data_IF_396673777942
#
_entry.id   IF_396673777942
#
_cell.length_a   1.000
_cell.length_b   1.000
_cell.length_c   1.000
_cell.angle_alpha   90.00
_cell.angle_beta   90.00
_cell.angle_gamma   90.00
#
_symmetry.space_group_name_H-M   'P 1'
#
loop_
_entity.id
_entity.type
_entity.pdbx_description
1 polymer ?
#
# COMPACT_ATOMS: atom_id res chain seq x y z
N UNK A 1 -11.33 2.96 -31.29
CA UNK A 1 -10.52 2.46 -31.21
C UNK A 1 -9.02 2.98 -31.26
N UNK A 2 -8.69 2.88 -30.41
CA UNK A 2 -7.23 3.60 -29.81
C UNK A 2 -6.20 2.44 -29.70
N UNK A 3 -5.82 1.79 -30.50
CA UNK A 3 -4.92 0.64 -30.73
C UNK A 3 -3.35 1.06 -30.85
N UNK A 4 -2.21 1.47 -29.78
CA UNK A 4 -1.12 0.95 -30.33
C UNK A 4 -0.44 2.15 -30.75
N UNK A 5 0.63 2.99 -30.14
CA UNK A 5 2.34 2.92 -30.48
C UNK A 5 2.48 3.40 -29.48
N UNK A 6 3.89 2.15 -28.85
CA UNK A 6 5.19 3.08 -28.59
C UNK A 6 5.52 3.73 -27.27
N UNK A 7 5.55 3.03 -26.24
CA UNK A 7 6.46 3.38 -24.90
C UNK A 7 7.56 2.79 -24.47
N UNK A 8 8.46 2.23 -25.43
CA UNK A 8 10.11 2.92 -25.12
C UNK A 8 10.17 3.80 -24.11
N UNK A 9 9.63 3.73 -23.18
CA UNK A 9 10.26 4.93 -21.50
C UNK A 9 10.00 4.48 -20.75
N UNK A 10 10.97 2.72 -20.40
CA UNK A 10 11.08 2.25 -19.24
C UNK A 10 11.70 2.67 -17.77
N UNK A 11 10.79 2.26 -16.77
CA UNK A 11 11.22 2.91 -15.82
C UNK A 11 10.65 3.85 -14.91
N UNK A 12 10.64 5.52 -16.24
CA UNK A 12 10.22 6.75 -14.96
C UNK A 12 8.43 6.79 -15.50
N UNK A 13 7.50 6.27 -16.03
CA UNK A 13 6.47 6.22 -16.33
C UNK A 13 5.82 6.13 -15.32
N UNK A 14 6.46 4.26 -14.67
CA UNK A 14 5.80 3.12 -14.13
C UNK A 14 5.58 4.18 -12.60
N UNK A 15 6.47 5.31 -12.13
CA UNK A 15 6.35 5.74 -11.23
C UNK A 15 5.21 6.59 -11.18
N UNK A 16 5.32 7.66 -12.12
CA UNK A 16 4.43 8.74 -12.49
C UNK A 16 2.84 7.89 -12.83
N UNK A 17 2.80 6.58 -13.18
CA UNK A 17 1.39 6.43 -12.86
C UNK A 17 0.90 5.68 -11.62
N UNK A 18 2.32 5.29 -11.10
CA UNK A 18 1.55 5.00 -9.75
C UNK A 18 1.04 6.05 -8.58
N UNK A 19 2.09 6.96 -8.39
CA UNK A 19 1.57 8.26 -8.03
C UNK A 19 0.00 8.99 -8.64
N UNK A 20 -0.21 9.16 -9.75
CA UNK A 20 -1.58 9.54 -10.31
C UNK A 20 -2.38 8.32 -10.00
N UNK A 21 -2.32 7.50 -9.50
CA UNK A 21 -3.45 6.31 -9.23
C UNK A 21 -3.67 6.40 -7.43
N UNK A 22 -2.10 6.75 -6.57
CA UNK A 22 -2.62 7.15 -5.32
C UNK A 22 -3.22 8.48 -5.06
N UNK A 23 -3.53 9.45 -6.30
CA UNK A 23 -3.84 11.06 -5.60
C UNK A 23 -5.47 10.89 -5.54
N UNK A 24 -6.14 10.24 -6.80
CA UNK A 24 -7.16 10.40 -7.09
C UNK A 24 -8.01 9.05 -6.32
N UNK A 25 -7.24 8.07 -5.61
CA UNK A 25 -7.76 7.17 -4.53
C UNK A 25 -8.38 7.59 -3.40
N UNK A 26 -8.01 8.85 -2.89
CA UNK A 26 -8.18 9.27 -1.42
C UNK A 26 -9.56 9.44 -1.58
N UNK A 27 -10.30 9.96 -2.78
CA UNK A 27 -11.76 10.23 -2.80
C UNK A 27 -12.65 9.21 -2.42
N UNK A 28 -12.19 8.00 -2.15
CA UNK A 28 -12.99 5.95 -2.57
C UNK A 28 -13.09 5.26 -1.04
N UNK A 29 -12.49 5.51 -0.17
CA UNK A 29 -12.43 4.57 1.21
C UNK A 29 -13.81 5.33 1.79
N UNK A 30 -14.57 4.68 1.72
CA UNK A 30 -15.69 4.63 3.05
C UNK A 30 -15.27 4.82 4.46
N UNK A 31 -15.64 5.80 4.95
CA UNK A 31 -15.32 6.24 6.07
C UNK A 31 -15.72 5.50 7.16
N UNK A 32 -15.52 3.95 7.31
CA UNK A 32 -16.03 2.87 8.38
C UNK A 32 -15.37 3.23 9.76
N UNK A 33 -15.96 4.19 10.33
CA UNK A 33 -15.46 4.07 11.92
C UNK A 33 -14.67 3.59 12.33
N UNK A 34 -13.80 4.86 12.70
CA UNK A 34 -12.32 4.89 14.25
C UNK A 34 -11.15 4.78 13.26
N UNK A 35 -10.48 5.76 13.95
CA UNK A 35 -9.06 6.73 13.56
C UNK A 35 -9.00 6.69 11.53
N UNK A 36 -8.78 7.97 11.22
CA UNK A 36 -8.61 8.24 9.80
C UNK A 36 -7.23 7.66 9.78
N UNK A 37 -7.80 6.37 8.60
CA UNK A 37 -6.96 5.24 7.82
C UNK A 37 -6.44 6.14 6.88
N UNK A 38 -5.19 6.31 6.85
CA UNK A 38 -3.99 7.44 5.97
C UNK A 38 -3.08 6.42 5.22
N UNK A 39 -3.15 5.91 4.56
CA UNK A 39 -2.81 5.25 3.54
C UNK A 39 -1.39 5.63 2.80
N UNK A 40 -1.27 7.03 2.72
CA UNK A 40 -0.31 8.35 3.05
C UNK A 40 0.89 7.70 3.97
N UNK A 41 0.29 7.54 5.28
CA UNK A 41 1.36 7.02 6.17
C UNK A 41 1.99 5.72 6.07
N UNK A 42 1.35 4.63 5.17
CA UNK A 42 1.86 4.14 4.90
C UNK A 42 2.68 3.89 3.28
N UNK A 43 2.87 4.50 2.56
CA UNK A 43 3.35 4.83 1.02
C UNK A 43 5.13 4.44 1.99
N UNK A 44 5.52 4.99 3.29
CA UNK A 44 6.84 4.53 3.95
C UNK A 44 7.39 3.50 3.96
N UNK A 45 5.89 2.23 4.37
CA UNK A 45 6.28 0.83 3.58
C UNK A 45 6.40 0.39 2.66
N UNK A 46 6.33 1.65 1.35
CA UNK A 46 5.81 0.69 -0.19
C UNK A 46 7.15 0.18 -0.42
N UNK A 47 8.25 0.59 -0.15
CA UNK A 47 9.13 -0.20 -0.26
C UNK A 47 9.74 -1.31 0.44
N UNK A 48 9.20 -1.60 0.98
CA UNK A 48 8.96 -2.98 2.05
C UNK A 48 7.76 -3.94 1.56
N UNK A 49 6.53 -3.16 1.28
CA UNK A 49 5.50 -3.73 0.34
C UNK A 49 5.81 -4.34 -0.94
N UNK A 50 6.04 -3.66 -1.71
CA UNK A 50 6.46 -3.90 -3.19
C UNK A 50 8.10 -4.42 -3.14
N UNK A 51 8.73 -3.95 -2.53
CA UNK A 51 9.78 -4.40 -2.95
C UNK A 51 10.66 -5.41 -2.25
N UNK A 52 9.86 -6.00 -0.94
CA UNK A 52 10.30 -6.98 0.17
C UNK A 52 11.72 -6.47 0.71
N UNK A 53 11.75 -4.64 0.99
CA UNK A 53 13.13 -4.71 1.67
C UNK A 53 12.60 -4.83 3.16
N UNK A 54 13.58 -4.39 3.78
CA UNK A 54 13.62 -4.54 5.67
C UNK A 54 12.76 -3.16 5.81
N UNK A 55 11.31 -3.09 6.39
CA UNK A 55 10.86 -1.89 6.85
C UNK A 55 11.65 -1.07 7.84
N UNK A 56 11.67 0.58 7.51
CA UNK A 56 12.08 1.21 8.46
C UNK A 56 11.32 1.27 9.60
N UNK A 57 11.78 1.77 11.07
CA UNK A 57 11.21 1.84 12.05
C UNK A 57 9.74 2.69 12.30
N UNK A 58 9.92 4.11 11.27
CA UNK A 58 9.05 4.88 10.92
C UNK A 58 7.66 3.84 10.08
N UNK A 59 8.00 2.84 9.45
CA UNK A 59 7.03 2.36 8.13
C UNK A 59 6.41 1.24 9.69
N UNK A 60 7.24 0.61 10.66
CA UNK A 60 6.48 -0.21 11.77
C UNK A 60 5.63 0.49 12.34
N UNK A 61 5.71 1.68 13.30
CA UNK A 61 5.45 2.50 13.92
C UNK A 61 3.85 3.03 13.58
N UNK A 62 4.01 3.43 11.93
CA UNK A 62 2.64 3.61 11.02
C UNK A 62 1.88 2.38 10.90
N UNK A 63 2.55 1.04 10.88
CA UNK A 63 1.67 -0.58 10.76
C UNK A 63 1.08 -0.53 12.18
N UNK A 64 1.37 -0.08 13.09
CA UNK A 64 1.26 -0.65 14.11
C UNK A 64 -0.08 0.81 14.70
N UNK A 65 0.08 1.67 14.51
CA UNK A 65 -1.04 3.17 14.66
C UNK A 65 -2.10 2.49 13.77
N UNK A 66 -1.96 1.72 12.53
CA UNK A 66 -3.18 1.43 11.99
C UNK A 66 -3.36 -0.14 11.61
N UNK A 67 -3.18 -0.66 12.84
CA UNK A 67 -3.13 -2.34 12.66
C UNK A 67 -4.67 -2.37 12.50
N UNK A 68 -5.59 -1.47 13.01
CA UNK A 68 -7.27 -1.78 12.93
C UNK A 68 -7.77 -1.24 11.30
N UNK A 69 -7.01 -0.59 10.81
CA UNK A 69 -7.22 -0.19 9.08
C UNK A 69 -6.50 -1.06 8.07
N UNK A 70 -5.86 -2.42 8.23
CA UNK A 70 -5.19 -3.17 7.69
C UNK A 70 -6.05 -3.70 7.00
N UNK A 71 -7.04 -4.46 7.85
CA UNK A 71 -8.17 -5.30 7.53
C UNK A 71 -9.11 -4.19 6.70
N UNK A 72 -9.07 -2.85 6.30
CA UNK A 72 -10.08 -1.86 5.49
C UNK A 72 -9.56 -2.07 4.04
N UNK A 73 -7.64 -1.85 4.49
CA UNK A 73 -6.99 -1.79 2.88
C UNK A 73 -6.93 -3.25 2.50
N UNK A 74 -6.76 -4.80 3.21
CA UNK A 74 -6.93 -5.76 2.95
C UNK A 74 -8.17 -6.22 1.94
N UNK A 75 -9.40 -5.26 2.39
CA UNK A 75 -10.91 -5.72 1.85
C UNK A 75 -11.14 -4.56 0.58
N UNK A 76 -10.21 -3.33 0.54
CA UNK A 76 -10.26 -2.43 -0.84
C UNK A 76 -9.10 -3.22 -1.83
N UNK A 77 -10.08 -3.90 -3.00
CA UNK A 77 -9.39 -4.36 -3.70
C UNK A 77 -8.03 -3.38 -4.63
N UNK A 78 -8.10 -2.47 -4.53
CA UNK A 78 -6.97 -1.61 -4.90
C UNK A 78 -5.76 -1.83 -3.88
N UNK A 79 -6.27 -2.00 -2.98
CA UNK A 79 -4.79 -1.82 -1.99
C UNK A 79 -4.54 -3.26 -1.14
N UNK A 80 -5.73 -4.30 -1.57
CA UNK A 80 -5.47 -5.38 -0.53
C UNK A 80 -4.62 -6.40 -0.94
N UNK A 81 -4.61 -6.25 -2.90
CA UNK A 81 -3.53 -7.21 -3.15
C UNK A 81 -1.83 -6.47 -3.41
N UNK A 82 -1.34 -5.58 -2.79
CA UNK A 82 -0.12 -5.21 -2.03
C UNK A 82 -0.20 -5.29 -0.41
N UNK A 83 -1.26 -5.35 0.27
CA UNK A 83 -0.99 -5.78 1.62
C UNK A 83 -0.96 -7.28 2.01
N UNK A 84 -2.30 -8.11 0.88
CA UNK A 84 -1.64 -9.60 0.75
C UNK A 84 -0.62 -10.44 0.85
N UNK A 85 0.30 -9.33 -0.23
CA UNK A 85 1.68 -10.03 -0.69
C UNK A 85 1.92 -10.60 -0.08
N UNK A 86 2.90 -11.59 0.00
CA UNK A 86 3.85 -11.97 0.29
C UNK A 86 5.38 -10.81 0.98
N UNK A 87 5.51 -10.18 0.37
CA UNK A 87 6.27 -8.87 1.09
C UNK A 87 5.97 -8.06 2.45
N UNK A 88 4.70 -7.82 2.22
CA UNK A 88 3.75 -7.22 2.99
C UNK A 88 3.55 -7.92 4.61
N UNK A 89 3.13 -9.30 4.36
CA UNK A 89 3.52 -10.07 5.40
C UNK A 89 4.69 -10.03 5.80
N UNK A 90 5.36 -10.27 4.95
CA UNK A 90 7.33 -10.20 5.28
C UNK A 90 7.46 -9.50 6.19
N UNK A 91 7.05 -7.90 5.51
CA UNK A 91 7.24 -6.69 6.43
C UNK A 91 6.62 -6.81 7.97
N UNK A 92 5.13 -7.36 7.64
CA UNK A 92 4.73 -7.06 9.03
C UNK A 92 5.29 -7.70 10.15
N UNK A 93 5.54 -9.36 9.94
CA UNK A 93 6.42 -10.20 10.55
C UNK A 93 7.63 -9.37 11.21
N UNK A 94 8.28 -8.94 9.92
CA UNK A 94 9.60 -7.66 10.73
C UNK A 94 9.81 -6.95 11.61
N UNK A 95 8.25 -6.26 11.39
CA UNK A 95 8.03 -5.23 12.24
C UNK A 95 7.00 -5.81 13.84
N UNK A 96 6.92 -7.20 13.73
CA UNK A 96 5.96 -7.79 15.03
C UNK A 96 4.85 -7.53 15.32
N UNK A 97 4.06 -7.09 13.91
CA UNK A 97 2.79 -7.12 14.00
C UNK A 97 2.24 -8.66 13.32
N UNK A 98 1.14 -8.57 13.69
CA UNK A 98 0.29 -10.12 13.56
C UNK A 98 0.03 -9.51 11.88
N UNK A 99 -0.15 -10.96 11.22
CA UNK A 99 -0.60 -10.62 9.83
C UNK A 99 -1.77 -10.80 10.10
N UNK A 100 -2.93 -9.34 9.48
CA UNK A 100 -4.51 -9.27 9.33
C UNK A 100 -4.64 -10.31 9.03
N UNK A 101 -5.65 -11.09 9.86
CA UNK A 101 -6.48 -12.27 8.92
C UNK A 101 -7.93 -11.56 8.83
N UNK A 102 -8.29 -10.78 7.80
CA UNK A 102 -9.60 -10.60 7.87
C UNK A 102 -10.29 -11.47 6.55
#
# INVERSE_FOLDING_TARGET
MAMAMGMAMRKEAAVAVMMVMVVTLAAGADAGAGAACEPAQLAVCASAILGGTKPSGECCGNLRAQQGCLCQYVKDPNYGHYVSSPHARDTLNLCGIPVPHC
#
